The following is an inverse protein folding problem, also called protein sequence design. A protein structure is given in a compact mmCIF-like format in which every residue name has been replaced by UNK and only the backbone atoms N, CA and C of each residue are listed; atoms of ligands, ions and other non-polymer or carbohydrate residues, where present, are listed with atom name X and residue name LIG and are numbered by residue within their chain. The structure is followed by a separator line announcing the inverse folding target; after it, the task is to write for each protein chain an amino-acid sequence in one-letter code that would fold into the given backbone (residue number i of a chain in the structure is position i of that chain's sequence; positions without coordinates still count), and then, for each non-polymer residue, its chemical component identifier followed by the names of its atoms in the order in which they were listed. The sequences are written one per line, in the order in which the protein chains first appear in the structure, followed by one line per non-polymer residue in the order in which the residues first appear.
data_IF_744555152721
#
_entry.id   IF_744555152721
#
_cell.length_a   1.000
_cell.length_b   1.000
_cell.length_c   1.000
_cell.angle_alpha   90.00
_cell.angle_beta   90.00
_cell.angle_gamma   90.00
#
_symmetry.space_group_name_H-M   'P 1'
#
loop_
_entity.id
_entity.type
_entity.pdbx_description
1 polymer ?
#
# COMPACT_ATOMS: atom_id res chain seq x y z
N UNK A 1 -4.03 -26.35 -1.47
CA UNK A 1 -5.66 -25.27 -1.97
C UNK A 1 -5.07 -24.20 -1.95
N UNK A 2 -5.27 -23.28 -2.85
CA UNK A 2 -4.97 -21.72 -2.69
C UNK A 2 -5.70 -21.44 -1.83
N UNK A 3 -5.46 -20.70 -0.69
CA UNK A 3 -6.50 -20.06 0.26
C UNK A 3 -6.51 -18.95 -0.16
N UNK A 4 -7.54 -18.80 -1.05
CA UNK A 4 -8.33 -17.58 -1.60
C UNK A 4 -8.32 -16.83 -0.29
N UNK A 5 -7.34 -15.37 -0.26
CA UNK A 5 -6.82 -14.69 0.89
C UNK A 5 -8.22 -13.69 0.67
N UNK A 6 -8.96 -13.40 1.77
CA UNK A 6 -10.40 -12.64 1.57
C UNK A 6 -9.94 -11.05 1.36
N UNK A 7 -10.57 -10.39 0.67
CA UNK A 7 -9.99 -8.90 0.34
C UNK A 7 -9.47 -8.31 1.66
N UNK A 8 -10.48 -8.45 2.50
CA UNK A 8 -10.24 -7.78 4.07
C UNK A 8 -8.55 -8.19 5.12
N UNK A 9 -8.54 -9.36 4.31
CA UNK A 9 -7.08 -10.12 4.95
C UNK A 9 -6.03 -9.52 4.72
N UNK A 10 -6.02 -9.88 3.10
CA UNK A 10 -5.37 -8.71 2.12
C UNK A 10 -5.08 -7.15 3.09
N UNK A 11 -6.12 -6.50 2.70
CA UNK A 11 -6.36 -4.89 3.05
C UNK A 11 -5.37 -5.06 4.90
N UNK A 12 -5.72 -6.03 5.54
CA UNK A 12 -4.78 -6.05 6.74
C UNK A 12 -3.20 -6.16 6.91
N UNK A 13 -2.72 -7.33 5.86
CA UNK A 13 -1.86 -7.58 5.86
C UNK A 13 -0.93 -6.30 4.97
N UNK A 14 -1.90 -5.28 4.20
CA UNK A 14 -0.79 -4.56 3.67
C UNK A 14 -0.57 -3.33 4.52
N UNK A 15 -1.69 -3.03 5.84
CA UNK A 15 -1.62 -1.96 6.47
C UNK A 15 -0.68 -2.59 7.95
N UNK A 16 -0.39 -3.63 8.33
CA UNK A 16 0.68 -4.01 9.07
C UNK A 16 1.97 -3.91 8.33
N UNK A 17 2.17 -4.44 6.84
CA UNK A 17 3.42 -3.92 5.79
C UNK A 17 3.48 -2.29 6.08
N UNK A 18 2.50 -1.59 6.16
CA UNK A 18 3.03 0.01 5.84
C UNK A 18 3.81 0.15 7.68
N UNK A 19 2.53 -0.41 8.40
CA UNK A 19 3.67 0.39 9.93
C UNK A 19 4.56 -0.18 9.57
N UNK A 20 4.98 -1.61 9.60
CA UNK A 20 6.39 -1.71 9.44
C UNK A 20 7.43 -0.64 8.64
N UNK A 21 6.73 -0.70 7.41
CA UNK A 21 8.12 0.30 6.79
C UNK A 21 7.98 1.68 7.16
N UNK A 22 6.71 2.29 8.16
CA UNK A 22 6.97 3.18 8.71
C UNK A 22 8.26 3.53 9.51
N UNK A 23 8.18 2.39 10.28
CA UNK A 23 9.47 1.71 11.91
C UNK A 23 10.74 1.55 10.80
N UNK A 24 10.59 1.81 9.48
CA UNK A 24 12.36 1.26 9.00
C UNK A 24 12.31 -0.40 9.13
N UNK A 25 11.27 -1.20 9.56
CA UNK A 25 11.58 -2.72 9.39
C UNK A 25 11.34 -3.49 8.37
N UNK A 26 10.44 -2.40 7.10
CA UNK A 26 10.49 -2.86 5.82
C UNK A 26 10.93 -2.00 4.87
N UNK A 27 11.90 -2.70 3.83
CA UNK A 27 11.83 -1.75 2.89
C UNK A 27 10.38 -1.62 1.45
N UNK A 28 10.82 0.04 1.18
CA UNK A 28 10.35 0.48 -0.36
C UNK A 28 9.80 -1.00 -1.25
N UNK A 29 10.79 -1.42 -1.33
CA UNK A 29 10.73 -2.46 -2.50
C UNK A 29 9.88 -3.35 -1.98
N UNK A 30 10.14 -3.98 -0.87
CA UNK A 30 9.64 -5.23 -0.49
C UNK A 30 8.26 -5.07 0.14
N UNK A 31 7.44 -3.48 0.47
CA UNK A 31 6.52 -3.13 0.79
C UNK A 31 5.65 -2.94 -0.79
N UNK A 32 5.95 -2.28 -1.67
CA UNK A 32 5.44 -2.27 -2.98
C UNK A 32 5.59 -3.86 -3.68
N UNK A 33 6.18 -4.82 -3.28
CA UNK A 33 6.07 -5.86 -3.80
C UNK A 33 4.62 -6.93 -3.56
N UNK A 34 4.86 -6.67 -2.09
CA UNK A 34 3.41 -7.13 -1.03
C UNK A 34 2.43 -6.46 -1.52
N UNK A 35 2.26 -5.17 -2.09
CA UNK A 35 1.10 -4.70 -2.03
C UNK A 35 0.49 -5.06 -3.36
N UNK A 36 1.57 -4.74 -4.36
CA UNK A 36 1.05 -5.32 -6.19
C UNK A 36 0.34 -6.77 -6.35
N UNK A 37 1.21 -7.78 -5.43
CA UNK A 37 0.61 -9.47 -5.02
C UNK A 37 -0.64 -9.45 -4.36
N UNK A 38 -1.29 -8.57 -3.93
CA UNK A 38 -2.79 -8.61 -3.44
C UNK A 38 -3.89 -8.42 -4.23
N UNK A 39 -3.86 -9.87 -5.58
CA UNK A 39 -4.95 -9.79 -5.92
C UNK A 39 -5.77 -9.50 -6.20
N UNK A 40 -6.88 -10.25 -4.78
CA UNK A 40 -8.21 -10.24 -4.46
C UNK A 40 -8.71 -8.79 -3.93
N UNK A 41 -7.78 -8.01 -3.22
CA UNK A 41 -7.85 -6.72 -2.85
C UNK A 41 -8.57 -6.04 -4.23
N UNK A 42 -7.18 -5.95 -5.12
CA UNK A 42 -7.32 -5.19 -6.56
C UNK A 42 -8.32 -5.80 -7.27
N UNK A 43 -8.45 -6.95 -7.28
CA UNK A 43 -10.20 -7.17 -7.50
C UNK A 43 -11.23 -6.99 -6.88
N UNK A 44 -11.42 -6.74 -5.78
CA UNK A 44 -12.55 -6.53 -5.11
C UNK A 44 -12.51 -4.64 -4.68
N UNK A 45 -11.97 -4.13 -5.19
CA UNK A 45 -11.93 -2.66 -5.23
C UNK A 45 -12.22 -2.16 -6.54
N UNK A 46 -12.70 -0.87 -7.13
CA UNK A 46 -12.82 0.16 -8.49
C UNK A 46 -11.38 -0.30 -8.86
N UNK A 47 -11.23 -0.26 -10.23
CA UNK A 47 -9.49 -0.52 -11.00
C UNK A 47 -9.02 0.90 -10.91
N UNK A 48 -9.41 2.17 -10.62
CA UNK A 48 -9.16 3.37 -9.98
C UNK A 48 -8.20 3.30 -8.32
N UNK A 49 -8.62 2.77 -7.76
CA UNK A 49 -7.60 2.33 -6.58
C UNK A 49 -6.27 1.49 -6.84
N UNK A 50 -6.10 0.32 -7.98
CA UNK A 50 -5.00 0.13 -8.31
C UNK A 50 -4.02 1.19 -9.15
N UNK A 51 -4.95 1.97 -9.83
CA UNK A 51 -3.78 3.12 -10.36
C UNK A 51 -2.92 3.99 -9.35
N UNK A 52 -3.80 4.35 -8.92
CA UNK A 52 -3.68 5.19 -6.91
C UNK A 52 -2.55 4.19 -6.51
N UNK A 53 -3.19 3.05 -6.28
CA UNK A 53 -1.50 2.55 -5.25
C UNK A 53 -0.59 2.01 -6.29
N UNK A 54 -0.37 2.21 -7.24
CA UNK A 54 0.66 1.76 -8.25
C UNK A 54 1.28 3.05 -8.12
N UNK A 55 0.92 4.57 -8.34
CA UNK A 55 1.83 5.17 -8.30
C UNK A 55 2.47 5.59 -7.18
N UNK A 56 1.21 5.57 -5.97
CA UNK A 56 2.15 5.79 -4.45
C UNK A 56 3.48 4.72 -4.43
N UNK A 57 3.61 3.95 -4.84
CA UNK A 57 4.03 2.26 -4.95
C UNK A 57 5.79 3.08 -5.59
N UNK A 58 5.44 3.30 -6.73
CA UNK A 58 6.55 3.67 -7.46
C UNK A 58 6.96 5.34 -6.93
N UNK A 59 6.51 6.50 -6.26
CA UNK A 59 6.91 7.51 -5.89
C UNK A 59 7.33 6.86 -4.28
N UNK A 60 7.41 5.88 -3.69
CA UNK A 60 7.94 4.94 -2.75
C UNK A 60 9.49 4.58 -2.70
N UNK A 61 8.96 3.87 -4.11
CA UNK A 61 10.56 3.04 -3.88
C UNK A 61 11.43 4.31 -5.33
N UNK A 62 11.22 4.90 -5.75
CA UNK A 62 11.49 6.28 -6.03
C UNK A 62 12.34 7.43 -5.33
N UNK A 63 11.39 7.38 -3.96
CA UNK A 63 12.00 8.28 -2.78
C UNK A 63 13.13 7.26 -1.94
N UNK A 64 12.97 6.24 -2.29
CA UNK A 64 13.87 5.36 -1.52
C UNK A 64 14.97 5.21 -2.03
N UNK A 65 15.26 5.53 -3.85
CA UNK A 65 16.82 5.74 -4.44
C UNK A 65 17.23 6.77 -4.63
N UNK A 66 16.47 8.28 -4.08
CA UNK A 66 16.72 9.65 -3.69
C UNK A 66 16.97 9.55 -2.59
N UNK A 67 18.27 9.30 -2.35
CA UNK A 67 18.80 9.47 -0.44
C UNK A 67 19.44 11.08 -0.50
N UNK A 68 19.46 11.93 -0.67
CA UNK A 68 20.48 13.02 -0.43
C UNK A 68 19.60 14.09 0.21
N UNK A 69 18.04 14.82 -0.63
CA UNK A 69 17.44 15.77 1.02
C UNK A 69 15.90 16.20 0.62
N UNK A 70 15.47 14.77 0.11
CA UNK A 70 13.70 14.54 0.60
C UNK A 70 13.27 14.32 1.24
N UNK A 71 13.90 13.92 2.32
CA UNK A 71 13.96 12.49 3.39
C UNK A 71 12.80 12.95 4.42
N UNK A 72 12.30 14.13 4.67
CA UNK A 72 11.32 14.46 6.06
C UNK A 72 9.68 14.67 5.55
N UNK A 73 10.03 15.72 4.89
CA UNK A 73 8.96 16.40 3.86
C UNK A 73 8.32 15.12 2.92
N UNK A 74 8.45 14.79 2.13
CA UNK A 74 7.84 13.78 1.16
C UNK A 74 8.13 12.60 1.18
N UNK A 75 8.75 12.18 2.02
CA UNK A 75 8.07 10.76 2.57
C UNK A 75 6.93 10.73 3.65
N UNK A 76 6.99 11.59 4.46
CA UNK A 76 5.72 11.55 5.54
C UNK A 76 4.47 11.80 4.96
N UNK A 77 5.08 13.15 3.84
CA UNK A 77 3.21 12.79 3.02
C UNK A 77 3.11 11.27 2.08
N UNK A 78 3.84 11.01 1.88
CA UNK A 78 3.87 9.58 1.04
C UNK A 78 3.41 8.40 1.65
N UNK A 79 3.94 8.52 3.03
CA UNK A 79 3.29 7.11 4.00
C UNK A 79 1.81 7.59 4.13
N UNK A 80 1.47 9.20 4.76
CA UNK A 80 0.41 9.83 4.86
C UNK A 80 -0.85 9.32 3.59
N UNK A 81 -0.35 9.66 2.18
CA UNK A 81 -1.33 8.90 1.67
C UNK A 81 -1.91 7.87 1.21
N UNK A 82 -0.61 7.26 1.48
CA UNK A 82 -0.70 5.40 1.50
C UNK A 82 -1.45 4.87 3.25
N UNK A 83 -1.36 5.93 3.88
CA UNK A 83 -2.83 5.49 4.87
C UNK A 83 -3.77 5.60 4.62
N UNK A 84 -4.18 6.45 3.87
CA UNK A 84 -5.46 7.17 3.75
C UNK A 84 -6.12 6.63 2.48
N UNK A 85 -5.10 5.90 1.42
CA UNK A 85 -5.66 4.97 0.16
C UNK A 85 -6.10 3.68 1.08
N UNK A 86 -5.16 2.96 2.19
CA UNK A 86 -5.85 1.60 3.21
C UNK A 86 -6.93 2.14 3.37
N UNK A 87 -7.23 3.12 4.06
CA UNK A 87 -8.82 3.85 4.88
C UNK A 87 -9.85 3.91 3.92
N UNK A 88 -9.53 4.21 2.90
CA UNK A 88 -10.41 4.18 1.88
C UNK A 88 -10.71 2.79 1.23
N UNK A 89 -9.47 1.53 1.05
CA UNK A 89 -9.70 1.04 0.48
C UNK A 89 -10.66 0.16 1.39
N UNK A 90 -10.20 0.07 2.55
CA UNK A 90 -11.42 -0.79 3.68
C UNK A 90 -12.94 -0.36 4.18
N UNK A 91 -12.96 0.63 3.23
CA UNK A 91 -14.30 1.73 3.68
C UNK A 91 -15.20 1.07 2.36
N UNK A 92 -14.48 1.25 1.26
CA UNK A 92 -15.01 0.59 0.03
C UNK A 92 -15.40 -0.71 -0.04
N UNK A 93 -14.07 -1.70 0.49
CA UNK A 93 -14.73 -2.94 0.07
C UNK A 93 -15.97 -3.37 1.21
N UNK A 94 -15.83 -2.94 2.58
CA UNK A 94 -17.19 -2.76 3.30
C UNK A 94 -18.67 -2.55 2.71
N UNK A 95 -18.55 -1.79 2.00
CA UNK A 95 -19.71 -1.11 0.70
C UNK A 95 -20.15 -2.04 -0.65
N UNK A 96 -19.12 -2.68 -0.56
CA UNK A 96 -19.31 -3.94 -1.70
C UNK A 96 -19.55 -5.09 -1.10
N UNK A 97 -19.33 -5.08 0.18
CA UNK A 97 -20.35 -6.17 0.86
C UNK A 97 -21.43 -6.16 0.99
#
# INVERSE_FOLDING_TARGET
MPEHSHPTTQLAALQAALTAHSQGSLGAAAFGTQARDQKELLAALPPRYGEVLLNLLDRLEASALFTEESCSFSRSSLLDHLQAWVNKAGASLQVAQ
#
